data_IF_707612987702
#
_entry.id   IF_707612987702
#
_cell.length_a   1.000
_cell.length_b   1.000
_cell.length_c   1.000
_cell.angle_alpha   90.00
_cell.angle_beta   90.00
_cell.angle_gamma   90.00
#
_symmetry.space_group_name_H-M   'P 1'
#
loop_
_entity.id
_entity.type
_entity.pdbx_description
1 polymer ?
#
# COMPACT_ATOMS: atom_id res chain seq x y z
N UNK A 1 27.05 -8.12 22.39
CA UNK A 1 27.10 -8.81 20.90
C UNK A 1 27.06 -7.04 20.35
N UNK A 2 28.28 -7.11 19.47
CA UNK A 2 28.18 -5.75 18.44
C UNK A 2 27.44 -6.58 17.09
N UNK A 3 26.11 -6.32 17.08
CA UNK A 3 26.06 -6.22 15.83
C UNK A 3 26.75 -5.59 14.70
N UNK A 4 27.64 -6.05 13.80
CA UNK A 4 28.18 -5.61 12.73
C UNK A 4 27.01 -4.16 12.16
N UNK A 5 27.28 -3.17 12.55
CA UNK A 5 26.41 -2.09 11.74
C UNK A 5 26.64 -2.08 10.45
N UNK A 6 25.59 -3.00 9.66
CA UNK A 6 25.57 -2.62 8.08
C UNK A 6 25.25 -1.10 7.61
N UNK A 7 26.12 -1.01 6.84
CA UNK A 7 25.61 0.29 6.16
C UNK A 7 25.49 0.34 4.87
N UNK A 8 24.97 1.40 4.51
CA UNK A 8 24.52 1.51 2.87
C UNK A 8 25.30 0.75 1.85
N UNK A 9 26.28 1.30 1.77
CA UNK A 9 27.57 0.32 1.07
C UNK A 9 27.04 -1.15 1.34
N UNK A 10 27.43 -1.58 1.98
CA UNK A 10 27.36 -3.24 2.17
C UNK A 10 25.73 -3.77 2.39
N UNK A 11 24.80 -2.64 2.31
CA UNK A 11 23.32 -3.19 2.33
C UNK A 11 22.79 -3.62 0.95
N UNK A 12 23.23 -3.13 0.05
CA UNK A 12 22.89 -3.26 -1.83
C UNK A 12 23.77 -5.10 -2.14
N UNK A 13 24.97 -4.60 -1.94
CA UNK A 13 25.62 -5.74 -2.41
C UNK A 13 25.11 -7.22 -1.57
N UNK A 14 24.88 -6.79 -0.48
CA UNK A 14 24.02 -7.77 0.51
C UNK A 14 22.83 -8.74 -0.28
N UNK A 15 21.97 -7.97 -0.23
CA UNK A 15 20.51 -8.23 -1.12
C UNK A 15 20.88 -8.33 -2.96
N UNK A 16 21.56 -7.48 -3.70
CA UNK A 16 22.10 -8.23 -4.83
C UNK A 16 22.51 -10.01 -4.52
N UNK A 17 23.67 -10.36 -3.39
CA UNK A 17 23.91 -11.75 -3.57
C UNK A 17 22.41 -12.33 -3.25
N UNK A 18 21.53 -12.06 -2.23
CA UNK A 18 20.43 -12.82 -1.72
C UNK A 18 19.24 -12.81 -2.73
N UNK A 19 19.29 -12.08 -3.90
CA UNK A 19 18.64 -12.10 -5.10
C UNK A 19 19.33 -12.79 -6.02
N UNK A 20 20.12 -13.47 -6.08
CA UNK A 20 21.18 -13.53 -7.55
C UNK A 20 21.10 -12.26 -8.33
N UNK A 21 21.42 -11.33 -8.28
CA UNK A 21 21.73 -9.61 -9.14
C UNK A 21 20.92 -9.45 -9.42
N UNK A 22 19.62 -9.94 -8.92
CA UNK A 22 18.27 -9.17 -9.50
C UNK A 22 17.56 -8.13 -8.05
N UNK A 23 18.22 -7.20 -8.27
CA UNK A 23 18.08 -6.32 -7.23
C UNK A 23 18.36 -4.71 -7.54
N UNK A 24 17.55 -4.05 -8.43
CA UNK A 24 17.65 -3.10 -8.75
C UNK A 24 17.14 -1.61 -8.07
N UNK A 25 16.22 -2.09 -7.13
CA UNK A 25 15.82 -0.67 -6.45
C UNK A 25 15.52 -1.70 -5.15
N UNK A 26 15.03 -0.86 -4.09
CA UNK A 26 15.11 -1.76 -2.90
C UNK A 26 14.17 -0.15 -2.01
N UNK A 27 13.06 -0.95 -1.38
CA UNK A 27 11.72 0.19 -0.94
C UNK A 27 12.22 -0.50 0.52
N UNK A 28 11.01 0.43 1.59
CA UNK A 28 10.46 -0.06 2.68
C UNK A 28 9.16 0.91 2.57
N UNK A 29 8.67 0.03 3.71
CA UNK A 29 7.43 0.68 4.06
C UNK A 29 7.38 0.71 5.96
N UNK A 30 7.27 1.63 6.59
CA UNK A 30 6.94 1.86 7.56
C UNK A 30 5.71 1.34 8.20
N UNK A 31 5.61 0.28 9.45
CA UNK A 31 4.39 -0.51 10.04
C UNK A 31 2.82 -0.32 9.43
N UNK A 32 2.79 0.68 10.05
CA UNK A 32 1.31 1.59 10.11
C UNK A 32 0.79 2.11 8.81
N UNK A 33 2.16 2.50 7.72
CA UNK A 33 1.96 3.01 6.63
C UNK A 33 1.20 2.07 6.06
N UNK A 34 0.25 2.55 4.69
CA UNK A 34 -0.12 2.28 3.18
C UNK A 34 0.92 1.74 2.31
N UNK A 35 0.86 1.32 1.69
CA UNK A 35 2.08 0.90 0.47
C UNK A 35 1.95 2.13 -0.31
N UNK A 36 1.23 2.42 -0.46
CA UNK A 36 0.75 3.75 -1.32
C UNK A 36 1.15 4.81 -0.82
N UNK A 37 0.97 5.13 0.54
CA UNK A 37 1.13 6.40 1.23
C UNK A 37 2.80 6.53 2.28
N UNK A 38 3.04 5.23 2.34
CA UNK A 38 4.44 5.07 2.68
C UNK A 38 5.63 4.35 2.24
N UNK A 39 5.64 3.82 1.06
CA UNK A 39 6.59 3.50 0.46
C UNK A 39 8.26 4.03 0.07
N UNK A 40 8.91 3.79 0.52
CA UNK A 40 10.43 4.60 0.52
C UNK A 40 10.96 4.32 -0.04
N UNK A 41 12.12 4.91 -1.48
CA UNK A 41 13.06 3.94 -1.67
C UNK A 41 14.38 4.41 -1.01
N UNK A 42 15.18 3.13 -0.68
CA UNK A 42 16.86 3.25 0.02
C UNK A 42 17.15 3.50 -1.24
N UNK A 43 18.17 4.61 -1.62
CA UNK A 43 19.06 4.88 -2.82
C UNK A 43 20.38 5.89 -1.87
N UNK A 44 20.85 5.76 -0.78
CA UNK A 44 21.40 6.26 -0.74
C UNK A 44 21.62 6.11 1.00
N UNK A 45 23.10 6.37 1.82
CA UNK A 45 22.79 6.83 2.98
C UNK A 45 21.94 7.50 4.18
N UNK A 46 21.98 8.56 3.63
CA UNK A 46 20.44 8.80 4.44
C UNK A 46 19.20 8.01 4.53
N UNK A 47 18.71 7.76 3.14
CA UNK A 47 17.14 6.78 3.39
C UNK A 47 17.61 5.78 4.29
N UNK A 48 18.93 5.24 3.83
CA UNK A 48 19.20 4.10 5.03
C UNK A 48 19.23 4.16 6.63
N UNK A 49 19.88 5.15 6.48
CA UNK A 49 19.62 5.46 8.46
C UNK A 49 18.17 5.88 8.95
N UNK A 50 17.24 6.60 8.14
CA UNK A 50 15.75 6.97 8.20
C UNK A 50 15.46 5.28 8.38
N UNK A 51 15.49 4.39 7.27
CA UNK A 51 15.06 3.05 7.24
C UNK A 51 16.07 2.26 8.63
N UNK A 52 16.98 2.66 9.48
CA UNK A 52 17.23 1.87 10.39
C UNK A 52 16.59 2.69 11.90
N UNK A 53 16.50 3.72 11.63
CA UNK A 53 15.06 4.86 12.77
C UNK A 53 14.49 4.16 12.87
N UNK A 54 13.48 3.81 12.18
CA UNK A 54 12.04 2.97 11.80
C UNK A 54 12.47 1.53 12.80
N UNK A 55 13.58 1.07 11.84
CA UNK A 55 13.81 -0.32 13.17
C UNK A 55 13.68 -0.46 13.58
N UNK A 56 13.84 0.63 14.65
CA UNK A 56 14.50 0.49 16.02
C UNK A 56 13.13 0.28 17.14
N UNK A 57 12.41 0.88 16.56
CA UNK A 57 11.08 1.11 17.61
C UNK A 57 10.48 -0.03 17.31
N UNK A 58 10.37 -1.44 15.84
CA UNK A 58 9.12 -1.92 16.24
C UNK A 58 10.38 -3.90 15.74
N UNK A 59 11.39 -3.65 16.24
CA UNK A 59 12.25 -5.11 15.79
C UNK A 59 12.64 -5.53 14.57
N UNK A 60 11.47 -5.17 13.55
CA UNK A 60 11.29 -5.23 12.19
C UNK A 60 10.83 -4.78 11.20
N UNK A 61 11.44 -4.61 10.24
CA UNK A 61 10.40 -3.89 8.99
C UNK A 61 10.83 -4.89 7.72
N UNK A 62 9.78 -5.05 6.84
CA UNK A 62 9.81 -5.78 5.83
C UNK A 62 10.76 -4.83 4.45
N UNK A 63 11.34 -5.37 3.95
CA UNK A 63 11.82 -4.89 2.31
C UNK A 63 11.82 -5.10 1.30
N UNK A 64 10.95 -4.28 0.41
CA UNK A 64 10.70 -5.05 -0.92
C UNK A 64 11.91 -4.54 -1.98
N UNK A 65 12.00 -5.78 -2.65
CA UNK A 65 13.01 -5.53 -3.93
C UNK A 65 12.45 -5.55 -5.06
N UNK A 66 12.86 -4.71 -6.06
CA UNK A 66 12.10 -4.72 -7.59
C UNK A 66 13.45 -5.04 -8.40
N UNK A 67 13.25 -6.23 -8.83
CA UNK A 67 13.80 -6.90 -9.88
C UNK A 67 14.33 -6.37 -11.40
N UNK A 68 12.97 -5.44 -11.84
CA UNK A 68 12.89 -5.63 -13.18
C UNK A 68 13.01 -4.00 -14.14
N UNK A 69 12.67 -2.72 -12.49
CA UNK A 69 12.15 -1.64 -12.75
C UNK A 69 10.38 -1.82 -13.07
N UNK A 70 9.97 -2.13 -12.70
CA UNK A 70 8.60 -1.96 -12.55
C UNK A 70 8.30 -0.74 -12.23
N UNK A 71 6.93 -0.17 -12.87
CA UNK A 71 6.40 1.34 -12.18
C UNK A 71 5.23 1.16 -11.72
N UNK A 72 5.94 0.66 -10.19
CA UNK A 72 5.39 0.05 -8.77
C UNK A 72 4.64 0.93 -8.22
N UNK A 73 5.21 2.80 -8.07
CA UNK A 73 4.23 3.52 -7.89
C UNK A 73 2.51 3.62 -8.87
N UNK A 74 2.98 3.20 -10.04
CA UNK A 74 1.74 3.76 -10.58
C UNK A 74 1.19 2.42 -10.67
N UNK A 75 1.35 1.03 -9.96
CA UNK A 75 0.47 0.28 -10.02
C UNK A 75 -0.15 0.50 -8.67
N UNK A 76 0.78 0.98 -7.73
CA UNK A 76 -0.23 0.88 -6.17
C UNK A 76 -1.30 2.61 -6.60
N UNK A 77 -1.27 3.29 -7.27
CA UNK A 77 -2.13 4.05 -7.42
C UNK A 77 -3.73 3.82 -7.87
N UNK A 78 -3.22 2.77 -9.32
CA UNK A 78 -4.46 2.38 -9.89
C UNK A 78 -5.11 1.50 -8.90
N UNK A 79 -4.68 0.80 -8.34
CA UNK A 79 -5.18 -0.37 -7.04
C UNK A 79 -6.08 0.50 -6.39
N UNK A 80 -5.78 2.03 -5.93
CA UNK A 80 -6.36 2.70 -4.61
C UNK A 80 -7.77 3.37 -5.46
N UNK A 81 -7.00 3.57 -7.17
CA UNK A 81 -8.60 4.23 -7.59
C UNK A 81 -9.80 2.84 -8.00
N UNK A 82 -9.18 2.02 -8.29
CA UNK A 82 -10.29 0.97 -8.56
C UNK A 82 -11.02 0.56 -7.19
N UNK A 83 -10.24 0.52 -5.91
CA UNK A 83 -11.31 0.31 -4.83
C UNK A 83 -11.96 1.19 -4.19
N UNK A 84 -11.66 2.55 -4.78
CA UNK A 84 -12.95 3.52 -4.51
C UNK A 84 -13.52 3.65 -5.30
N UNK A 85 -13.87 3.21 -6.55
CA UNK A 85 -14.59 3.06 -7.39
C UNK A 85 -16.17 2.12 -6.86
N UNK A 86 -15.55 0.96 -6.71
CA UNK A 86 -16.69 -0.06 -6.51
C UNK A 86 -17.31 0.28 -4.92
N UNK A 87 -17.10 1.16 -4.03
CA UNK A 87 -17.77 1.51 -2.98
C UNK A 87 -18.69 2.79 -3.72
N UNK A 88 -18.66 3.43 -4.20
CA UNK A 88 -19.80 4.58 -4.87
C UNK A 88 -20.90 3.95 -5.53
N UNK A 89 -21.08 2.87 -6.19
CA UNK A 89 -21.86 2.42 -7.03
C UNK A 89 -22.75 1.11 -6.43
N UNK A 90 -23.43 1.68 -5.16
CA UNK A 90 -24.56 0.99 -4.25
C UNK A 90 -25.68 2.10 -4.95
N UNK A 91 -26.53 1.37 -6.04
CA UNK A 91 -27.98 1.80 -6.34
C UNK A 91 -29.03 1.71 -5.26
N UNK A 92 -29.11 3.16 -4.23
CA UNK A 92 -30.48 3.42 -3.60
C UNK A 92 -31.90 2.69 -4.54
N UNK A 93 -32.04 1.85 -5.13
CA UNK A 93 -33.22 1.44 -4.95
C UNK A 93 -34.54 2.31 -4.16
N UNK A 94 -34.82 3.53 -4.21
CA UNK A 94 -36.12 4.51 -3.90
C UNK A 94 -37.38 3.52 -4.48
N UNK A 95 -37.70 3.06 -3.62
CA UNK A 95 -38.97 2.44 -4.13
C UNK A 95 -40.53 3.89 -3.42
N UNK A 96 -40.55 3.77 -4.69
CA UNK A 96 -41.92 5.02 -4.54
C UNK A 96 -42.78 4.87 -4.55
N UNK A 97 -43.12 5.28 -3.15
CA UNK A 97 -44.46 4.79 -2.71
C UNK A 97 -45.20 6.23 -3.14
N UNK A 98 -45.99 5.11 -4.59
CA UNK A 98 -47.20 6.51 -4.83
C UNK A 98 -48.41 6.62 -4.27
N UNK A 99 -48.85 7.61 -3.79
CA UNK A 99 -49.99 7.96 -2.95
C UNK A 99 -51.51 7.69 -3.81
N UNK A 100 -52.43 6.72 -3.23
CA UNK A 100 -53.43 6.48 -3.41
C UNK A 100 -54.50 8.09 -3.85
N UNK A 101 -55.78 7.99 -4.38
CA UNK A 101 -56.84 7.93 -3.65
C UNK A 101 -58.16 7.01 -4.23
N UNK A 102 -59.12 6.34 -3.83
CA UNK A 102 -60.54 6.15 -3.25
C UNK A 102 -61.81 5.96 -4.49
N UNK A 103 -62.15 5.17 -4.24
CA UNK A 103 -63.74 5.36 -4.68
C UNK A 103 -64.98 4.08 -3.61
N UNK A 104 -66.03 4.40 -2.90
CA UNK A 104 -66.64 3.81 -2.50
C UNK A 104 -67.05 2.63 -2.94
N UNK A 105 -67.64 1.54 -2.23
CA UNK A 105 -68.99 0.94 -2.84
C UNK A 105 -69.75 0.50 -1.39
N UNK A 106 -70.97 0.34 -1.18
CA UNK A 106 -71.89 1.09 0.32
C UNK A 106 -72.25 -0.53 0.71
N UNK A 107 -72.79 -0.29 1.78
CA UNK A 107 -73.76 -1.56 2.57
C UNK A 107 -74.46 -1.91 1.87
N UNK A 108 -74.93 -3.41 2.43
CA UNK A 108 -76.03 -3.64 2.61
C UNK A 108 -75.91 -4.70 3.74
#
# INVERSE_FOLDING_TARGET
>A
MVVNKMNFPDFTPFLEKLTNGRCRYVYYCPHEARLSEGLHAIQNDCDFNEFLEDINEKKRLDVYVDHYHEPLFDWIQEEELHNKSITSTSPKTSRSISSTPKHNLNND
#
